data_IF_359633494623
#
_entry.id   IF_359633494623
#
_cell.length_a   1.000
_cell.length_b   1.000
_cell.length_c   1.000
_cell.angle_alpha   90.00
_cell.angle_beta   90.00
_cell.angle_gamma   90.00
#
_symmetry.space_group_name_H-M   'P 1'
#
loop_
_entity.id
_entity.type
_entity.pdbx_description
1 polymer ?
#
# COMPACT_ATOMS: atom_id res chain seq x y z
N UNK A 1 -1.40 -7.49 -64.80
CA UNK A 1 0.19 -7.58 -64.49
C UNK A 1 0.78 -7.36 -63.32
N UNK A 2 0.99 -8.00 -62.53
CA UNK A 2 1.69 -7.51 -61.12
C UNK A 2 2.92 -6.40 -61.59
N UNK A 3 2.75 -5.92 -59.95
CA UNK A 3 3.61 -5.92 -58.78
C UNK A 3 3.65 -5.10 -57.56
N UNK A 4 3.61 -5.49 -56.68
CA UNK A 4 4.55 -5.25 -55.64
C UNK A 4 3.71 -3.59 -54.59
N UNK A 5 3.19 -4.66 -53.75
CA UNK A 5 2.68 -3.73 -52.46
C UNK A 5 4.22 -3.66 -51.72
N UNK A 6 4.75 -2.78 -51.81
CA UNK A 6 6.00 -2.56 -50.75
C UNK A 6 5.55 -2.37 -49.18
N UNK A 7 5.17 -3.32 -48.07
CA UNK A 7 5.21 -3.10 -47.10
C UNK A 7 5.95 -2.20 -46.30
N UNK A 8 5.79 -1.40 -45.63
CA UNK A 8 6.79 -0.02 -45.14
C UNK A 8 6.94 -0.99 -43.60
N UNK A 9 8.55 -0.63 -43.09
CA UNK A 9 8.86 -1.01 -41.88
C UNK A 9 8.20 0.13 -40.78
N UNK A 10 7.15 -0.43 -39.97
CA UNK A 10 7.28 0.76 -38.88
C UNK A 10 8.34 0.94 -37.86
N UNK A 11 9.27 0.75 -37.89
CA UNK A 11 11.16 1.24 -37.01
C UNK A 11 11.77 2.01 -38.03
N UNK A 12 11.50 2.58 -39.23
CA UNK A 12 11.96 3.43 -39.69
C UNK A 12 11.79 5.07 -39.25
N UNK A 13 12.35 5.51 -38.03
CA UNK A 13 12.25 6.80 -37.24
C UNK A 13 13.02 8.03 -37.93
N UNK A 14 12.92 7.98 -39.13
CA UNK A 14 13.76 9.12 -39.97
C UNK A 14 13.26 10.11 -40.77
N UNK A 15 12.23 10.70 -39.97
CA UNK A 15 11.80 12.34 -40.30
C UNK A 15 10.32 12.52 -39.47
N UNK A 16 10.69 13.00 -38.53
CA UNK A 16 9.68 13.85 -37.99
C UNK A 16 10.17 15.72 -38.06
N UNK A 17 11.13 15.96 -38.71
CA UNK A 17 11.30 17.61 -39.34
C UNK A 17 10.24 17.85 -40.26
N UNK A 18 9.09 17.51 -40.03
CA UNK A 18 8.03 18.52 -41.36
C UNK A 18 6.92 18.88 -40.48
N UNK A 19 7.00 20.18 -39.66
CA UNK A 19 5.96 21.40 -40.15
C UNK A 19 4.52 20.86 -39.47
N UNK A 20 4.28 21.11 -38.41
CA UNK A 20 3.15 21.95 -37.95
C UNK A 20 3.11 23.62 -38.10
N UNK A 21 2.42 23.93 -39.38
CA UNK A 21 2.31 25.21 -40.28
C UNK A 21 0.88 25.47 -38.96
N UNK A 22 1.37 26.84 -38.84
CA UNK A 22 -0.30 27.69 -38.03
C UNK A 22 -0.28 27.14 -36.39
N UNK A 23 0.39 28.14 -35.79
CA UNK A 23 0.11 28.25 -34.07
C UNK A 23 0.36 29.93 -34.50
N UNK A 24 -0.05 30.78 -33.73
CA UNK A 24 0.41 32.32 -33.90
C UNK A 24 1.50 32.69 -32.97
N UNK A 25 2.94 33.09 -33.46
CA UNK A 25 3.70 34.28 -32.59
C UNK A 25 3.26 34.36 -31.32
N UNK A 26 4.03 33.90 -30.09
CA UNK A 26 4.10 34.56 -28.62
C UNK A 26 3.61 33.70 -27.65
N UNK A 27 4.14 32.27 -27.79
CA UNK A 27 4.05 31.97 -26.11
C UNK A 27 5.48 31.34 -26.38
N UNK A 28 6.48 32.30 -25.57
CA UNK A 28 7.66 31.19 -25.51
C UNK A 28 7.89 30.00 -25.06
N UNK A 29 8.73 29.20 -25.79
CA UNK A 29 8.71 27.96 -25.27
C UNK A 29 9.08 27.69 -23.94
N UNK A 30 8.42 27.23 -22.76
CA UNK A 30 9.09 26.85 -21.53
C UNK A 30 10.20 26.12 -21.44
N UNK A 31 11.47 26.79 -21.19
CA UNK A 31 12.60 25.86 -21.15
C UNK A 31 12.44 24.52 -20.02
N UNK A 32 13.10 23.28 -20.33
CA UNK A 32 13.03 22.52 -19.19
C UNK A 32 13.31 23.20 -17.87
N UNK A 33 14.69 24.15 -17.81
CA UNK A 33 15.02 25.03 -16.09
C UNK A 33 13.49 25.65 -15.92
N UNK A 34 12.96 26.35 -17.15
CA UNK A 34 11.71 27.29 -16.05
C UNK A 34 10.80 26.30 -15.91
N UNK A 35 10.08 24.90 -16.10
CA UNK A 35 9.22 24.13 -16.32
C UNK A 35 9.78 23.20 -14.47
N UNK A 36 10.99 23.28 -14.30
CA UNK A 36 11.91 22.46 -13.28
C UNK A 36 11.63 23.51 -12.27
N UNK A 37 11.96 25.08 -12.24
CA UNK A 37 11.71 25.94 -11.08
C UNK A 37 10.02 26.03 -10.76
N UNK A 38 9.20 26.21 -11.61
CA UNK A 38 7.68 26.06 -11.53
C UNK A 38 7.29 24.60 -10.93
N UNK A 39 7.72 23.38 -11.07
CA UNK A 39 7.61 22.54 -10.24
C UNK A 39 8.30 22.69 -9.05
N UNK A 40 9.09 22.62 -8.70
CA UNK A 40 9.93 23.31 -7.58
C UNK A 40 9.14 23.99 -6.40
N UNK A 41 8.52 24.92 -7.02
CA UNK A 41 7.83 25.65 -6.40
C UNK A 41 6.25 25.36 -6.08
N UNK A 42 5.89 24.46 -6.65
CA UNK A 42 4.78 23.57 -6.41
C UNK A 42 5.19 22.24 -5.39
N UNK A 43 6.13 22.18 -4.70
CA UNK A 43 6.53 21.15 -4.11
C UNK A 43 7.02 19.88 -4.75
N UNK A 44 6.90 19.81 -5.56
CA UNK A 44 7.88 18.75 -6.64
C UNK A 44 8.88 18.40 -6.99
N UNK A 45 9.59 17.26 -5.97
CA UNK A 45 11.82 17.57 -6.49
C UNK A 45 11.69 16.92 -8.31
N UNK A 46 12.36 17.66 -8.71
CA UNK A 46 12.47 17.11 -10.27
C UNK A 46 13.95 16.27 -10.20
N UNK A 47 13.87 15.10 -10.64
CA UNK A 47 14.60 14.03 -10.59
C UNK A 47 15.98 14.44 -11.45
N UNK A 48 16.89 14.43 -11.20
CA UNK A 48 17.91 15.19 -12.37
C UNK A 48 18.34 14.04 -13.49
N UNK A 49 18.72 13.97 -14.52
CA UNK A 49 19.21 13.42 -15.27
C UNK A 49 20.44 13.06 -15.70
N UNK A 50 20.59 11.83 -15.96
CA UNK A 50 22.46 11.47 -16.51
C UNK A 50 22.98 12.28 -17.46
N UNK A 51 23.78 13.52 -17.84
CA UNK A 51 24.05 13.70 -18.61
C UNK A 51 24.37 13.07 -20.11
N UNK A 52 23.76 13.51 -21.39
CA UNK A 52 23.20 12.64 -22.32
C UNK A 52 23.22 11.16 -21.92
N UNK A 53 22.21 10.75 -20.93
CA UNK A 53 21.64 9.22 -21.01
C UNK A 53 20.04 10.02 -20.65
N UNK A 54 19.37 8.89 -20.95
CA UNK A 54 17.89 9.16 -20.29
C UNK A 54 17.85 8.31 -19.12
N UNK A 55 18.54 8.54 -18.32
CA UNK A 55 18.54 7.80 -16.99
C UNK A 55 19.06 8.53 -15.58
N UNK A 56 17.92 8.47 -14.71
CA UNK A 56 18.02 9.23 -13.58
C UNK A 56 19.56 9.02 -13.19
N UNK A 57 19.90 10.60 -12.78
CA UNK A 57 21.29 10.42 -11.68
C UNK A 57 20.66 10.63 -10.34
N UNK A 58 20.67 9.74 -10.13
CA UNK A 58 19.96 8.91 -8.34
C UNK A 58 21.37 8.89 -7.14
N UNK A 59 21.61 9.99 -6.69
CA UNK A 59 22.53 10.29 -6.21
C UNK A 59 21.95 10.58 -4.38
N UNK A 60 22.69 9.44 -3.45
CA UNK A 60 22.07 9.69 -1.90
C UNK A 60 20.76 9.07 -1.79
N UNK A 61 20.37 7.89 -2.00
CA UNK A 61 19.52 6.77 -1.81
C UNK A 61 19.58 6.03 -0.23
N UNK A 62 20.63 6.04 0.23
CA UNK A 62 20.86 5.15 1.30
C UNK A 62 20.54 5.34 2.78
N UNK A 63 19.42 5.97 2.92
CA UNK A 63 18.63 5.78 4.14
C UNK A 63 17.25 5.78 3.99
N UNK A 64 16.35 4.70 4.29
CA UNK A 64 15.19 4.31 4.40
C UNK A 64 14.90 4.62 5.67
N UNK A 65 14.18 5.98 5.61
CA UNK A 65 13.67 6.52 7.14
C UNK A 65 12.27 6.14 7.27
N UNK A 66 12.47 4.54 7.48
CA UNK A 66 11.02 4.28 8.35
C UNK A 66 10.56 5.57 9.24
N UNK A 67 9.57 6.18 8.84
CA UNK A 67 9.27 7.53 9.65
C UNK A 67 9.67 7.25 10.98
N UNK A 68 10.03 8.07 11.43
CA UNK A 68 11.02 7.97 13.60
C UNK A 68 9.53 8.52 14.08
N UNK A 69 8.53 8.25 13.60
CA UNK A 69 7.33 9.32 14.50
C UNK A 69 6.54 8.14 14.66
N UNK A 70 5.70 8.60 15.94
CA UNK A 70 5.02 8.18 16.89
C UNK A 70 3.68 7.38 16.12
N UNK A 71 3.32 5.79 15.81
CA UNK A 71 2.25 5.85 14.94
C UNK A 71 1.15 4.87 16.22
N UNK A 72 0.07 4.84 16.14
CA UNK A 72 -0.94 4.78 16.73
C UNK A 72 -1.72 3.37 15.78
N UNK A 73 -1.82 2.25 16.57
CA UNK A 73 -2.92 0.95 15.59
C UNK A 73 -3.79 0.84 17.24
N UNK A 74 -5.24 1.20 16.69
CA UNK A 74 -6.23 0.96 17.13
C UNK A 74 -7.11 -0.14 16.54
N UNK A 75 -7.21 -1.09 17.18
CA UNK A 75 -7.95 -2.62 16.45
C UNK A 75 -8.47 -3.25 17.53
N UNK A 76 -8.66 -4.60 17.92
CA UNK A 76 -9.62 -5.48 18.87
C UNK A 76 -8.32 -5.89 20.02
N UNK A 77 -9.16 -6.06 21.16
CA UNK A 77 -7.93 -6.65 21.46
C UNK A 77 -6.97 -7.61 21.45
N UNK A 78 -8.12 -8.48 20.69
CA UNK A 78 -6.80 -10.24 21.08
C UNK A 78 -6.35 -9.94 19.61
N UNK A 79 -6.15 -8.89 18.27
CA UNK A 79 -5.18 -8.34 17.42
C UNK A 79 -3.84 -7.48 18.46
N UNK A 80 -4.32 -6.61 19.22
CA UNK A 80 -3.28 -5.93 19.49
C UNK A 80 -1.52 -6.46 19.92
N UNK A 81 -1.43 -7.87 20.14
CA UNK A 81 -0.43 -8.33 20.43
C UNK A 81 0.32 -8.46 18.65
N UNK A 82 -0.33 -8.75 17.84
CA UNK A 82 0.69 -8.63 16.37
C UNK A 82 1.39 -7.93 15.65
N UNK A 83 1.61 -5.95 16.77
CA UNK A 83 2.04 -5.01 16.32
C UNK A 83 3.37 -4.52 17.47
N UNK A 84 2.77 -5.47 18.64
CA UNK A 84 3.90 -5.30 19.91
C UNK A 84 5.26 -5.00 19.63
N UNK A 85 5.89 -5.65 18.35
CA UNK A 85 7.52 -5.86 18.10
C UNK A 85 7.61 -5.07 16.72
N UNK A 86 6.58 -3.89 16.86
CA UNK A 86 6.95 -2.98 15.47
C UNK A 86 7.37 -1.78 16.27
N UNK A 87 8.58 -1.35 15.70
CA UNK A 87 9.33 0.08 16.06
C UNK A 87 8.37 1.17 16.13
N UNK A 88 8.15 1.94 17.05
CA UNK A 88 7.56 3.33 17.42
C UNK A 88 6.02 3.04 16.85
N UNK A 89 5.39 1.53 17.08
CA UNK A 89 3.94 1.44 17.34
C UNK A 89 3.52 1.47 18.77
N UNK A 90 2.72 2.35 18.93
CA UNK A 90 1.63 2.21 20.08
C UNK A 90 0.60 1.16 19.85
N UNK A 91 -0.04 0.54 20.80
CA UNK A 91 -0.99 -0.11 20.32
C UNK A 91 -2.30 0.50 21.73
N UNK A 92 -3.51 0.70 21.04
CA UNK A 92 -5.09 0.45 21.71
C UNK A 92 -5.90 -0.62 20.75
N UNK A 93 -6.86 -0.37 22.06
CA UNK A 93 -8.16 -1.14 21.52
C UNK A 93 -9.49 -0.57 21.55
N UNK A 94 -10.19 -0.60 20.61
CA UNK A 94 -11.69 0.34 20.86
C UNK A 94 -12.10 -0.28 22.08
N UNK A 95 -13.13 0.86 22.72
CA UNK A 95 -13.67 1.21 24.07
C UNK A 95 -12.54 1.65 25.17
N UNK A 96 -11.59 1.67 24.95
CA UNK A 96 -10.00 2.06 25.87
C UNK A 96 -9.32 2.66 25.28
N UNK A 97 -9.66 3.32 24.32
CA UNK A 97 -9.19 4.61 23.78
C UNK A 97 -9.78 6.03 24.29
N UNK A 98 -10.92 5.55 25.66
CA UNK A 98 -11.92 6.99 25.58
C UNK A 98 -10.39 7.82 27.33
N UNK A 99 -11.00 8.79 26.85
CA UNK A 99 -10.02 9.24 27.99
C UNK A 99 -9.00 9.35 27.99
N UNK A 100 -8.40 8.74 26.71
CA UNK A 100 -6.82 8.94 27.18
C UNK A 100 -6.32 10.31 26.36
N UNK A 101 -5.04 10.74 26.41
CA UNK A 101 -4.98 12.13 26.14
C UNK A 101 -3.48 12.02 25.28
N UNK A 102 -2.51 10.79 25.57
CA UNK A 102 -0.93 10.82 25.26
C UNK A 102 -0.31 10.58 23.54
N UNK A 103 -2.03 10.57 22.73
CA UNK A 103 -2.09 10.13 21.34
C UNK A 103 -1.99 11.58 20.74
N UNK A 104 -0.97 12.70 21.24
CA UNK A 104 -1.96 13.89 20.78
C UNK A 104 -0.84 14.32 19.54
N UNK A 105 0.53 13.94 19.63
CA UNK A 105 1.47 13.71 18.67
C UNK A 105 2.14 12.45 17.75
N UNK A 106 1.53 11.48 17.54
CA UNK A 106 1.35 10.77 16.54
C UNK A 106 1.09 11.10 15.72
N UNK A 107 1.91 10.84 14.44
CA UNK A 107 1.90 11.46 12.71
C UNK A 107 1.24 10.41 12.19
N UNK A 108 0.99 9.18 12.68
CA UNK A 108 0.08 8.35 11.94
C UNK A 108 -1.30 7.65 12.66
N UNK A 109 -2.16 7.13 12.39
CA UNK A 109 -3.19 6.85 13.14
C UNK A 109 -3.45 5.75 12.34
N UNK A 110 -3.68 4.22 12.22
CA UNK A 110 -4.53 3.14 11.83
C UNK A 110 -5.16 2.72 12.49
N UNK A 111 -6.96 2.99 11.94
CA UNK A 111 -7.79 2.20 13.10
C UNK A 111 -8.27 1.09 12.18
N UNK A 112 -7.97 -0.01 12.42
CA UNK A 112 -8.33 -1.87 11.63
C UNK A 112 -9.63 -2.13 12.52
N UNK A 113 -10.28 -2.35 11.88
CA UNK A 113 -12.24 -2.99 12.42
C UNK A 113 -12.93 -2.02 12.56
N UNK A 114 -13.73 -2.04 13.11
CA UNK A 114 -14.94 -2.00 13.67
C UNK A 114 -15.74 -2.58 14.89
N UNK A 115 -15.82 -1.67 15.88
CA UNK A 115 -16.92 -2.51 16.89
C UNK A 115 -18.35 -2.80 16.41
N UNK A 116 -18.55 -3.29 15.48
CA UNK A 116 -19.96 -3.73 14.94
C UNK A 116 -20.66 -4.86 15.45
N UNK A 117 -22.13 -4.82 16.58
CA UNK A 117 -22.24 -5.42 17.36
C UNK A 117 -23.35 -6.92 16.82
N UNK A 118 -23.45 -7.77 17.06
CA UNK A 118 -24.14 -8.78 16.32
C UNK A 118 -25.71 -8.04 16.62
N UNK A 119 -26.87 -8.00 15.78
CA UNK A 119 -27.69 -7.60 15.07
C UNK A 119 -28.82 -7.96 16.67
N UNK A 120 -28.80 -8.99 17.14
CA UNK A 120 -29.60 -9.24 18.36
C UNK A 120 -28.71 -8.75 19.62
N UNK A 121 -27.57 -8.05 19.62
CA UNK A 121 -27.38 -7.26 20.96
C UNK A 121 -27.86 -5.75 20.94
N UNK A 122 -27.77 -5.61 19.32
CA UNK A 122 -28.26 -4.31 19.16
C UNK A 122 -29.66 -4.15 19.47
N UNK A 123 -30.80 -5.03 18.85
CA UNK A 123 -31.99 -5.12 19.17
C UNK A 123 -32.48 -5.39 20.67
N UNK A 124 -31.52 -5.86 21.68
CA UNK A 124 -31.73 -5.87 22.98
C UNK A 124 -31.65 -4.86 23.81
N UNK A 125 -30.31 -3.63 23.24
CA UNK A 125 -29.96 -2.59 23.40
C UNK A 125 -31.18 -1.38 23.15
N UNK A 126 -32.07 -1.72 22.57
CA UNK A 126 -33.27 -1.15 21.63
C UNK A 126 -34.47 -0.87 22.88
N UNK A 127 -34.67 -2.31 22.89
CA UNK A 127 -35.85 -2.83 23.69
C UNK A 127 -35.19 -2.20 24.90
N UNK A 128 -34.09 -2.20 25.64
CA UNK A 128 -33.63 -1.32 26.98
C UNK A 128 -34.00 0.23 27.06
N UNK A 129 -33.38 0.40 26.30
CA UNK A 129 -33.06 2.51 25.93
C UNK A 129 -34.62 2.73 25.64
N UNK A 130 -35.61 1.76 24.63
CA UNK A 130 -36.17 2.69 24.13
C UNK A 130 -37.88 2.20 24.22
N UNK A 131 -37.83 0.99 24.89
CA UNK A 131 -39.20 0.60 25.17
C UNK A 131 -39.61 -0.25 24.09
N UNK A 132 -39.24 -0.45 23.11
CA UNK A 132 -40.08 -0.90 21.99
C UNK A 132 -39.00 -2.50 21.58
N UNK A 133 -39.70 -3.25 20.62
CA UNK A 133 -38.93 -4.36 20.34
C UNK A 133 -38.88 -4.44 18.61
N UNK A 134 -37.23 -3.84 18.03
CA UNK A 134 -36.78 -3.38 16.79
C UNK A 134 -37.50 -4.55 15.83
N UNK A 135 -37.83 -3.82 14.57
CA UNK A 135 -38.09 -5.03 13.56
C UNK A 135 -36.94 -5.29 12.64
N UNK A 136 -36.82 -5.85 11.73
CA UNK A 136 -35.62 -5.95 10.64
C UNK A 136 -34.62 -6.65 11.48
N UNK A 137 -33.09 -6.49 10.15
CA UNK A 137 -31.82 -6.84 10.65
C UNK A 137 -30.74 -5.59 10.15
N UNK A 138 -29.66 -6.35 9.94
CA UNK A 138 -28.87 -5.74 9.15
C UNK A 138 -28.73 -6.07 7.36
N UNK A 139 -28.72 -5.05 6.79
CA UNK A 139 -29.25 -5.11 5.27
C UNK A 139 -27.46 -4.19 5.01
N UNK A 140 -27.43 -4.30 3.57
CA UNK A 140 -26.13 -3.78 2.94
C UNK A 140 -26.64 -2.73 2.26
N UNK A 141 -26.10 -1.63 2.32
CA UNK A 141 -26.73 -0.75 1.80
C UNK A 141 -25.57 -0.07 1.00
N UNK A 142 -25.64 1.08 0.02
CA UNK A 142 -24.38 1.68 -0.56
C UNK A 142 -24.57 3.42 0.31
N UNK A 143 -23.49 3.81 1.11
CA UNK A 143 -23.30 5.09 1.44
C UNK A 143 -22.33 5.72 0.70
N UNK A 144 -22.46 7.10 0.05
CA UNK A 144 -21.99 7.71 -0.60
C UNK A 144 -20.77 8.55 0.33
N UNK A 145 -19.81 8.70 0.24
CA UNK A 145 -18.51 9.26 0.81
C UNK A 145 -18.05 10.45 -0.04
N UNK A 146 -17.88 11.63 0.81
CA UNK A 146 -17.27 13.01 0.22
C UNK A 146 -15.63 12.61 -0.01
N UNK A 147 -15.26 12.74 -1.17
CA UNK A 147 -13.73 12.87 -1.64
C UNK A 147 -13.61 14.50 -1.58
N UNK A 148 -12.24 14.41 -0.92
CA UNK A 148 -11.38 15.87 -1.21
C UNK A 148 -11.48 16.40 -2.60
N UNK A 149 -11.71 15.83 -3.45
CA UNK A 149 -11.67 16.09 -4.77
C UNK A 149 -13.18 16.49 -5.23
N UNK A 150 -13.96 16.95 -4.29
CA UNK A 150 -15.61 16.69 -4.73
C UNK A 150 -16.11 16.12 -4.94
N UNK A 151 -16.09 14.92 -5.89
CA UNK A 151 -16.43 14.03 -5.83
C UNK A 151 -17.03 12.86 -4.79
N UNK A 152 -18.13 12.36 -5.07
CA UNK A 152 -18.62 11.20 -4.16
C UNK A 152 -18.42 9.67 -4.54
N UNK A 153 -18.50 8.92 -3.91
CA UNK A 153 -17.56 7.69 -3.94
C UNK A 153 -18.74 6.62 -3.00
N UNK A 154 -19.42 6.06 -3.52
CA UNK A 154 -19.98 4.55 -2.79
C UNK A 154 -19.11 3.86 -2.38
N UNK A 155 -19.86 2.93 -1.20
CA UNK A 155 -18.90 2.14 -0.42
C UNK A 155 -20.36 1.47 0.15
N UNK A 156 -20.03 -0.06 0.02
CA UNK A 156 -21.20 -0.69 0.66
C UNK A 156 -21.03 -0.80 2.16
N UNK A 157 -22.19 -0.64 3.14
CA UNK A 157 -22.24 -0.46 4.77
C UNK A 157 -22.98 -1.17 4.98
N UNK A 158 -22.78 -1.88 6.23
CA UNK A 158 -24.20 -2.74 6.98
C UNK A 158 -25.09 -1.12 7.89
N UNK A 159 -25.82 -1.25 7.67
CA UNK A 159 -27.10 -0.79 8.64
C UNK A 159 -28.20 -1.31 8.98
N UNK A 160 -28.61 -1.28 10.06
CA UNK A 160 -30.00 -1.92 10.75
C UNK A 160 -31.05 -1.15 10.40
N UNK A 161 -32.27 -2.29 9.82
CA UNK A 161 -33.32 -1.30 9.65
C UNK A 161 -34.24 -0.73 9.99
N UNK A 162 -34.41 -1.18 11.21
CA UNK A 162 -34.63 -0.49 12.46
C UNK A 162 -34.08 1.17 13.15
N UNK A 163 -34.67 2.00 12.99
CA UNK A 163 -33.98 3.49 13.01
C UNK A 163 -33.63 3.67 14.50
N UNK A 164 -34.05 3.36 15.55
CA UNK A 164 -33.27 3.47 16.65
C UNK A 164 -32.51 2.13 17.20
N UNK A 165 -32.45 0.64 16.57
CA UNK A 165 -31.30 0.29 16.62
C UNK A 165 -30.37 0.76 15.40
N UNK A 166 -29.95 1.19 14.12
CA UNK A 166 -29.47 1.76 13.28
C UNK A 166 -28.87 3.05 14.23
N UNK A 167 -29.48 3.77 14.84
CA UNK A 167 -28.95 5.10 15.99
C UNK A 167 -27.83 4.55 17.17
N UNK A 168 -28.43 3.15 17.86
CA UNK A 168 -27.54 2.51 18.87
C UNK A 168 -26.23 1.83 17.91
N UNK A 169 -26.57 0.89 16.79
CA UNK A 169 -25.46 0.08 16.34
C UNK A 169 -24.90 1.58 16.10
N UNK A 170 -24.53 2.93 15.19
CA UNK A 170 -24.06 3.73 14.85
C UNK A 170 -23.40 4.34 15.49
N UNK A 171 -23.97 4.75 17.24
CA UNK A 171 -23.40 4.85 18.43
C UNK A 171 -21.72 3.86 18.89
N UNK A 172 -22.27 2.76 18.61
CA UNK A 172 -21.20 1.92 18.91
C UNK A 172 -20.14 1.42 18.13
N UNK A 173 -20.71 1.71 16.82
CA UNK A 173 -19.50 1.18 16.09
C UNK A 173 -18.99 2.74 15.40
N UNK A 174 -19.79 3.85 14.53
CA UNK A 174 -19.40 4.96 13.60
C UNK A 174 -18.35 6.10 15.17
N UNK A 175 -19.62 5.75 15.99
CA UNK A 175 -19.20 6.89 16.93
C UNK A 175 -17.69 6.80 17.43
N UNK A 176 -17.51 5.39 17.75
CA UNK A 176 -16.58 4.79 18.33
C UNK A 176 -15.34 5.37 17.49
N UNK A 177 -15.15 5.03 16.47
CA UNK A 177 -14.17 5.28 14.86
C UNK A 177 -13.60 6.60 14.94
N UNK A 178 -14.78 7.15 14.98
CA UNK A 178 -14.81 9.07 15.17
C UNK A 178 -13.82 9.35 16.37
N UNK A 179 -14.10 8.76 17.94
CA UNK A 179 -13.75 8.90 18.63
C UNK A 179 -12.45 8.10 18.59
N UNK A 180 -12.03 7.33 17.90
CA UNK A 180 -10.50 6.85 17.65
C UNK A 180 -9.73 7.62 17.00
N UNK A 181 -10.61 8.46 15.73
CA UNK A 181 -10.02 9.34 14.89
C UNK A 181 -9.60 10.53 15.74
N UNK A 182 -10.17 10.62 16.54
CA UNK A 182 -10.11 12.44 17.47
C UNK A 182 -9.03 11.87 18.05
N UNK A 183 -8.38 11.18 18.77
CA UNK A 183 -7.40 10.96 19.48
C UNK A 183 -6.01 11.19 18.67
N UNK A 184 -6.36 10.93 17.43
CA UNK A 184 -4.52 12.07 17.45
C UNK A 184 -4.65 13.30 16.91
N UNK A 185 -5.85 13.75 17.18
CA UNK A 185 -6.15 15.76 17.48
C UNK A 185 -6.13 16.39 16.39
N UNK A 186 -5.98 15.43 14.84
CA UNK A 186 -6.01 16.10 13.61
C UNK A 186 -6.62 17.91 13.55
N UNK A 187 -7.31 17.90 14.32
CA UNK A 187 -7.77 19.52 14.54
C UNK A 187 -7.40 20.46 14.67
N UNK A 188 -5.93 20.25 15.64
CA UNK A 188 -4.90 21.16 16.35
C UNK A 188 -3.80 20.86 14.74
N UNK A 189 -3.64 20.16 14.25
CA UNK A 189 -2.74 20.39 13.56
C UNK A 189 -2.42 21.13 11.90
N UNK A 190 -1.24 21.92 12.02
CA UNK A 190 -0.96 22.56 10.54
C UNK A 190 -0.16 21.13 9.86
N UNK A 191 -0.33 22.26 8.58
CA UNK A 191 0.31 21.65 7.36
C UNK A 191 2.15 21.28 7.86
N UNK A 192 2.35 21.72 8.80
CA UNK A 192 4.08 21.40 8.65
C UNK A 192 4.37 20.45 10.11
N UNK A 193 2.80 19.61 10.64
CA UNK A 193 2.51 19.03 11.03
C UNK A 193 1.04 17.86 11.18
N UNK A 194 1.15 17.43 10.20
CA UNK A 194 0.20 16.61 9.69
C UNK A 194 -0.12 15.55 10.55
N UNK A 195 -1.13 15.36 10.90
CA UNK A 195 -2.07 13.73 10.93
C UNK A 195 -2.63 13.34 9.67
N UNK A 196 -1.52 11.47 9.42
CA UNK A 196 -2.50 10.79 8.66
C UNK A 196 -3.18 9.99 9.06
N UNK A 197 -4.38 9.53 8.80
CA UNK A 197 -5.15 8.70 9.25
C UNK A 197 -5.07 7.70 8.00
N UNK A 198 -5.64 6.38 8.68
CA UNK A 198 -6.22 5.18 7.77
C UNK A 198 -7.01 4.41 8.69
N UNK A 199 -8.66 4.04 7.80
CA UNK A 199 -9.43 3.45 8.15
C UNK A 199 -9.44 2.13 7.64
N UNK A 200 -9.26 0.70 7.98
CA UNK A 200 -9.28 -0.47 7.34
C UNK A 200 -11.00 -1.22 7.76
N UNK A 201 -11.62 -0.49 7.66
CA UNK A 201 -13.13 -0.46 8.33
C UNK A 201 -14.29 -0.33 6.81
N UNK A 202 -15.23 -0.87 6.59
CA UNK A 202 -16.02 -0.70 5.09
C UNK A 202 -17.37 0.36 5.95
N UNK A 203 -16.49 1.30 6.53
CA UNK A 203 -17.64 2.80 7.10
C UNK A 203 -17.59 3.89 6.77
N UNK A 204 -19.31 4.13 6.44
CA UNK A 204 -19.26 5.70 5.85
C UNK A 204 -19.33 6.92 7.06
N UNK A 205 -18.02 7.18 7.34
CA UNK A 205 -17.59 8.43 8.82
C UNK A 205 -18.12 9.70 8.14
N UNK A 206 -18.56 10.51 8.57
CA UNK A 206 -18.72 12.11 7.87
C UNK A 206 -17.02 12.47 8.09
N UNK A 207 -16.21 12.54 7.57
CA UNK A 207 -15.26 13.61 7.17
C UNK A 207 -14.89 13.12 5.89
N UNK A 208 -14.29 13.96 5.00
CA UNK A 208 -13.57 14.14 3.75
C UNK A 208 -12.32 13.22 3.87
N UNK A 209 -12.44 12.22 2.74
CA UNK A 209 -11.94 11.07 2.62
C UNK A 209 -10.48 11.64 1.33
N UNK A 210 -9.28 11.71 1.63
CA UNK A 210 -8.00 12.12 0.71
C UNK A 210 -8.39 11.03 -0.28
N UNK A 211 -8.29 9.51 -0.29
CA UNK A 211 -8.13 8.49 -0.92
C UNK A 211 -9.01 7.34 -0.50
N UNK A 212 -9.52 6.42 -1.33
CA UNK A 212 -10.48 5.50 -0.78
C UNK A 212 -10.06 4.05 -1.81
N UNK A 213 -9.58 2.69 -1.42
CA UNK A 213 -8.96 1.92 -1.87
C UNK A 213 -9.60 0.55 -1.14
N UNK A 214 -8.83 -0.84 -2.28
CA UNK A 214 -9.27 -1.58 -1.17
C UNK A 214 -8.56 -2.64 -0.77
N UNK A 215 -8.80 -3.58 0.09
CA UNK A 215 -7.61 -4.21 0.96
C UNK A 215 -7.23 -5.37 0.11
N UNK A 216 -7.49 -5.32 -1.86
CA UNK A 216 -6.71 -6.45 -2.52
C UNK A 216 -5.92 -5.38 -3.30
N UNK A 217 -5.72 -4.28 -3.22
CA UNK A 217 -5.07 -3.39 -3.71
C UNK A 217 -3.44 -3.20 -2.65
N UNK A 218 -4.31 -2.62 -1.38
CA UNK A 218 -3.34 -2.36 -0.51
C UNK A 218 -2.24 -3.59 0.42
N UNK A 219 -2.93 -4.73 0.14
CA UNK A 219 -2.25 -5.97 1.08
C UNK A 219 -1.06 -6.51 0.51
N UNK A 220 0.01 -7.07 1.23
CA UNK A 220 1.35 -7.10 0.64
C UNK A 220 0.67 -8.50 -0.37
N UNK A 221 1.46 -8.47 -1.49
CA UNK A 221 1.33 -9.76 -2.37
C UNK A 221 2.65 -10.91 -2.15
N UNK A 222 1.81 -11.70 -2.82
CA UNK A 222 3.25 -12.94 -2.24
C UNK A 222 4.76 -12.80 -2.43
N UNK A 223 5.24 -11.62 -3.16
CA UNK A 223 6.17 -11.23 -3.36
C UNK A 223 7.02 -10.20 -2.19
N UNK A 224 6.28 -9.28 -1.73
CA UNK A 224 6.23 -8.41 -0.66
C UNK A 224 6.39 -9.40 0.76
N UNK A 225 5.50 -9.93 0.85
CA UNK A 225 5.39 -11.13 1.96
C UNK A 225 6.60 -11.77 1.78
N UNK A 226 7.46 -11.93 1.05
CA UNK A 226 8.69 -12.51 1.26
C UNK A 226 9.81 -11.88 1.35
N UNK A 227 9.80 -10.54 0.57
CA UNK A 227 10.63 -9.54 0.97
C UNK A 227 10.62 -9.09 2.65
N UNK A 228 9.42 -8.70 2.93
CA UNK A 228 9.26 -8.67 4.61
C UNK A 228 9.67 -9.62 5.30
N UNK A 229 9.91 -11.10 4.79
CA UNK A 229 10.37 -11.99 5.44
C UNK A 229 11.79 -12.36 5.43
N UNK A 230 12.32 -11.67 4.55
CA UNK A 230 13.64 -10.80 4.65
C UNK A 230 14.44 -10.94 3.19
N UNK A 231 13.82 -11.59 2.46
CA UNK A 231 14.23 -11.99 0.57
C UNK A 231 12.99 -12.67 0.23
N UNK A 232 12.94 -11.88 -1.33
CA UNK A 232 12.10 -13.04 -2.18
C UNK A 232 12.89 -13.54 -3.30
N UNK A 233 12.29 -14.38 -3.84
CA UNK A 233 13.12 -15.39 -4.95
C UNK A 233 11.64 -16.04 -6.01
N UNK A 234 12.77 -15.99 -7.24
CA UNK A 234 11.57 -16.22 -7.87
C UNK A 234 11.43 -17.91 -8.70
N UNK A 235 12.19 -18.31 -7.86
CA UNK A 235 12.05 -19.71 -7.78
C UNK A 235 11.03 -20.43 -6.71
N UNK A 236 10.15 -21.21 -7.54
CA UNK A 236 9.19 -21.49 -6.37
C UNK A 236 9.95 -22.49 -5.43
N UNK A 237 10.47 -23.52 -6.11
CA UNK A 237 11.16 -24.39 -4.96
C UNK A 237 12.07 -23.91 -4.20
N UNK A 238 12.96 -23.11 -4.07
CA UNK A 238 13.55 -22.26 -3.05
C UNK A 238 12.88 -21.31 -2.38
N UNK A 239 11.85 -21.07 -2.68
CA UNK A 239 10.76 -19.76 -1.98
C UNK A 239 9.80 -20.80 -0.79
N UNK A 240 9.50 -22.07 -1.33
CA UNK A 240 9.25 -22.90 -0.35
C UNK A 240 10.24 -22.93 0.75
N UNK A 241 11.81 -23.42 0.39
CA UNK A 241 12.45 -23.55 1.55
C UNK A 241 12.68 -22.37 2.44
N UNK A 242 13.07 -21.17 1.51
CA UNK A 242 13.26 -19.97 2.70
C UNK A 242 12.05 -19.24 3.48
N UNK A 243 11.12 -19.92 2.79
CA UNK A 243 9.40 -19.25 3.43
C UNK A 243 8.69 -20.43 3.76
N UNK A 244 8.83 -21.34 4.83
CA UNK A 244 7.88 -22.59 5.27
C UNK A 244 6.71 -22.02 5.50
N UNK A 245 6.58 -20.67 6.35
CA UNK A 245 5.38 -20.10 7.19
C UNK A 245 4.37 -19.55 5.89
N UNK A 246 5.05 -19.43 4.78
CA UNK A 246 4.68 -19.09 3.12
C UNK A 246 3.83 -20.10 2.34
N UNK A 247 4.53 -20.91 2.09
CA UNK A 247 4.17 -22.05 1.40
C UNK A 247 4.61 -23.23 1.94
N UNK A 248 4.13 -24.34 2.10
CA UNK A 248 3.35 -26.01 2.14
C UNK A 248 4.35 -26.83 1.66
N UNK A 249 4.65 -26.25 0.05
CA UNK A 249 5.64 -26.56 -0.59
C UNK A 249 5.80 -26.49 -2.30
N UNK A 250 7.00 -26.62 -2.87
CA UNK A 250 7.21 -25.86 -4.16
C UNK A 250 5.89 -25.96 -4.95
N UNK A 251 4.73 -26.66 -5.03
CA UNK A 251 3.45 -26.66 -5.63
C UNK A 251 2.71 -25.33 -5.54
N UNK A 252 2.37 -25.48 -4.33
CA UNK A 252 2.05 -24.44 -3.60
C UNK A 252 2.43 -23.30 -4.36
N UNK A 253 3.80 -22.80 -3.36
CA UNK A 253 4.60 -21.67 -4.24
C UNK A 253 4.45 -21.54 -6.06
N UNK A 254 4.20 -22.26 -6.61
CA UNK A 254 4.68 -22.01 -8.12
C UNK A 254 2.61 -21.73 -7.89
N UNK A 255 1.35 -22.21 -8.08
CA UNK A 255 0.33 -21.97 -7.99
C UNK A 255 0.19 -20.18 -7.09
N UNK A 256 1.16 -19.77 -6.16
CA UNK A 256 1.23 -18.43 -5.78
C UNK A 256 1.39 -17.36 -7.01
N UNK A 257 2.66 -18.07 -7.32
CA UNK A 257 3.22 -17.28 -7.84
C UNK A 257 2.55 -17.03 -9.74
N UNK A 258 1.84 -18.02 -10.16
CA UNK A 258 0.93 -17.77 -11.18
C UNK A 258 0.01 -17.01 -10.99
N UNK A 259 -0.24 -17.11 -9.86
CA UNK A 259 -1.82 -16.16 -9.66
C UNK A 259 -1.58 -14.68 -9.37
N UNK A 260 -0.59 -14.09 -8.70
CA UNK A 260 0.43 -12.97 -8.22
C UNK A 260 0.85 -12.81 -9.82
N UNK A 261 1.30 -13.51 -11.15
CA UNK A 261 2.46 -13.10 -11.93
C UNK A 261 1.40 -12.48 -12.96
N UNK A 262 0.12 -12.99 -13.45
CA UNK A 262 -0.61 -13.30 -14.58
C UNK A 262 -2.04 -12.65 -14.34
N UNK A 263 -2.11 -11.41 -13.43
CA UNK A 263 -3.09 -10.69 -14.10
C UNK A 263 -2.46 -9.00 -14.30
N UNK A 264 -1.60 -9.24 -15.18
CA UNK A 264 -0.94 -8.23 -15.88
C UNK A 264 -0.82 -6.95 -15.22
N UNK A 265 -0.04 -7.41 -13.71
CA UNK A 265 0.38 -6.23 -13.66
C UNK A 265 2.26 -6.34 -12.52
N UNK A 266 2.54 -6.20 -13.51
CA UNK A 266 3.90 -6.33 -12.56
C UNK A 266 4.52 -5.42 -11.32
N UNK A 267 3.94 -5.54 -10.12
CA UNK A 267 3.46 -4.77 -8.96
C UNK A 267 5.09 -4.10 -8.78
N UNK A 268 5.33 -3.34 -9.68
CA UNK A 268 5.92 -2.31 -10.18
C UNK A 268 5.54 -0.86 -10.16
N UNK A 269 4.36 -0.77 -10.85
CA UNK A 269 3.60 0.67 -11.38
C UNK A 269 2.99 1.56 -10.10
N UNK A 270 2.57 0.86 -9.07
CA UNK A 270 2.12 1.61 -8.49
C UNK A 270 2.23 1.67 -7.13
N UNK A 271 2.85 2.81 -6.05
CA UNK A 271 3.70 2.69 -4.75
C UNK A 271 4.54 1.44 -4.05
N UNK A 272 5.59 1.57 -4.21
CA UNK A 272 6.13 1.29 -3.37
C UNK A 272 6.41 2.75 -2.80
N UNK A 273 6.07 2.85 -1.20
CA UNK A 273 6.93 4.04 -0.13
C UNK A 273 8.56 3.77 0.20
N UNK A 274 9.16 3.98 -1.14
CA UNK A 274 10.59 4.70 -1.05
C UNK A 274 11.58 3.45 -1.14
N UNK A 275 10.59 2.04 -0.77
CA UNK A 275 11.68 0.68 -0.41
C UNK A 275 12.89 0.78 -1.91
N UNK A 276 14.07 0.75 -1.47
CA UNK A 276 15.39 0.45 -2.41
C UNK A 276 15.28 -1.03 -2.40
N UNK A 277 14.99 -2.16 -3.15
CA UNK A 277 15.21 -3.07 -3.40
C UNK A 277 16.74 -3.21 -4.14
N UNK A 278 17.50 -4.53 -3.53
CA UNK A 278 18.96 -4.95 -3.70
C UNK A 278 18.56 -6.02 -4.40
N UNK A 279 19.43 -6.41 -5.38
CA UNK A 279 19.10 -8.18 -6.30
C UNK A 279 20.39 -8.64 -6.25
N UNK A 280 20.46 -10.18 -6.83
CA UNK A 280 21.44 -10.49 -7.42
C UNK A 280 21.13 -11.86 -8.23
N UNK A 281 22.06 -12.56 -9.09
CA UNK A 281 21.42 -13.48 -9.32
C UNK A 281 22.39 -14.35 -9.21
N UNK A 282 21.75 -15.40 -8.81
CA UNK A 282 22.48 -16.91 -8.20
C UNK A 282 22.10 -18.05 -8.40
N UNK A 283 22.64 -18.95 -8.50
CA UNK A 283 22.74 -20.42 -9.06
C UNK A 283 23.58 -21.43 -7.95
N UNK A 284 22.56 -22.23 -7.69
CA UNK A 284 22.86 -23.41 -6.68
C UNK A 284 23.72 -24.62 -7.46
N UNK A 285 24.43 -25.11 -6.69
CA UNK A 285 24.91 -26.30 -7.25
C UNK A 285 24.42 -27.51 -7.80
N UNK A 286 24.84 -28.35 -8.40
CA UNK A 286 24.14 -29.56 -8.85
C UNK A 286 23.75 -29.84 -10.25
N UNK A 287 23.84 -30.35 -10.94
CA UNK A 287 23.35 -30.87 -12.15
C UNK A 287 21.81 -30.33 -12.61
N UNK A 288 21.44 -29.43 -13.35
CA UNK A 288 20.03 -28.94 -14.39
C UNK A 288 19.82 -27.59 -13.73
N UNK A 289 20.48 -26.67 -12.06
CA UNK A 289 20.59 -25.90 -11.94
C UNK A 289 20.40 -24.57 -12.63
N UNK A 290 19.60 -23.81 -13.15
CA UNK A 290 19.26 -22.88 -13.88
C UNK A 290 19.99 -21.21 -12.72
N UNK A 291 19.98 -20.43 -13.42
CA UNK A 291 19.91 -19.09 -13.23
C UNK A 291 18.70 -18.58 -12.31
N UNK A 292 18.24 -18.32 -10.93
CA UNK A 292 17.67 -17.57 -10.68
C UNK A 292 17.95 -16.38 -9.91
N UNK A 293 17.19 -15.72 -9.84
CA UNK A 293 17.08 -14.23 -9.44
C UNK A 293 16.67 -13.85 -7.71
N UNK A 294 17.19 -13.64 -6.64
CA UNK A 294 16.94 -12.90 -5.68
C UNK A 294 16.77 -11.58 -5.43
N UNK A 295 15.77 -11.14 -4.32
CA UNK A 295 16.03 -9.64 -4.06
C UNK A 295 15.07 -9.25 -2.52
N UNK A 296 15.87 -8.42 -1.89
CA UNK A 296 15.81 -8.21 -0.52
C UNK A 296 16.14 -6.29 -0.22
N UNK A 297 14.96 -5.75 1.18
CA UNK A 297 15.45 -4.30 1.22
C UNK A 297 16.34 -4.71 2.10
N UNK A 298 17.25 -4.97 3.07
CA UNK A 298 17.58 -4.84 4.44
C UNK A 298 18.72 -5.91 4.58
N UNK A 299 19.83 -5.44 4.66
CA UNK A 299 21.30 -6.31 4.99
C UNK A 299 22.40 -6.25 4.07
N UNK A 300 23.44 -6.53 3.75
CA UNK A 300 24.44 -6.44 3.30
C UNK A 300 24.57 -7.80 2.28
N UNK A 301 24.64 -7.43 0.89
CA UNK A 301 24.90 -8.88 -0.03
C UNK A 301 25.07 -10.20 0.74
N UNK A 302 26.70 -10.27 1.46
CA UNK A 302 27.24 -11.11 2.10
C UNK A 302 26.74 -11.81 2.99
N UNK A 303 25.63 -11.09 3.86
CA UNK A 303 24.79 -11.72 4.96
C UNK A 303 23.70 -12.32 3.92
N UNK A 304 23.32 -11.85 3.06
CA UNK A 304 22.10 -12.51 2.87
C UNK A 304 22.63 -13.90 1.71
N UNK A 305 23.76 -13.87 1.33
CA UNK A 305 24.12 -14.89 0.73
C UNK A 305 24.46 -16.20 1.54
N UNK A 306 25.22 -15.98 3.03
CA UNK A 306 24.83 -16.24 3.73
C UNK A 306 23.72 -17.38 4.22
N UNK A 307 22.29 -16.47 4.36
CA UNK A 307 21.52 -16.87 4.72
C UNK A 307 20.85 -18.20 3.52
N UNK A 308 20.87 -17.70 2.54
CA UNK A 308 20.72 -18.71 1.44
C UNK A 308 22.16 -20.00 1.32
N UNK A 309 23.11 -19.54 1.65
CA UNK A 309 24.01 -21.31 1.58
C UNK A 309 23.47 -22.26 2.88
N UNK A 310 22.93 -21.36 4.11
CA UNK A 310 22.60 -21.91 5.23
C UNK A 310 21.34 -22.61 5.06
N UNK A 311 20.27 -22.28 4.05
CA UNK A 311 19.22 -22.91 3.65
C UNK A 311 18.76 -23.96 2.57
N UNK A 312 19.35 -23.30 2.01
CA UNK A 312 19.39 -23.54 0.58
C UNK A 312 20.64 -25.04 0.08
N UNK A 313 21.87 -25.15 1.10
CA UNK A 313 23.18 -25.28 0.73
C UNK A 313 23.71 -24.28 -0.30
N UNK A 314 25.05 -25.41 -0.59
CA UNK A 314 25.93 -24.36 -1.37
C UNK A 314 25.76 -23.80 -2.83
N UNK A 315 25.60 -22.02 -2.72
CA UNK A 315 25.39 -21.82 -3.77
C UNK A 315 26.83 -21.69 -5.07
N UNK A 316 26.66 -22.53 -6.36
CA UNK A 316 27.76 -22.37 -7.28
C UNK A 316 28.50 -20.97 -7.70
N UNK A 317 27.18 -19.97 -7.72
CA UNK A 317 27.69 -18.54 -7.84
C UNK A 317 26.30 -17.82 -7.68
N UNK A 318 26.54 -16.87 -7.22
CA UNK A 318 26.17 -15.39 -6.54
C UNK A 318 26.76 -13.86 -7.29
N UNK A 319 25.46 -13.21 -7.72
CA UNK A 319 26.19 -11.79 -8.26
C UNK A 319 25.32 -10.53 -8.20
N UNK A 320 25.54 -10.16 -6.95
CA UNK A 320 24.64 -8.69 -6.66
C UNK A 320 24.86 -7.83 -8.03
N UNK A 321 23.63 -7.37 -8.23
CA UNK A 321 23.46 -5.77 -8.55
C UNK A 321 22.76 -4.71 -7.44
N UNK A 322 23.81 -4.07 -7.96
CA UNK A 322 23.19 -2.33 -7.22
C UNK A 322 23.17 -1.39 -8.36
#
# INVERSE_FOLDING_TARGET
MDAGRSLRDPRDNRNTDRAVVDRPERAGQITFADAAAQLLDNGYEPIPIKPGQKVPALSRWTSVTIYPRPVLVVTYQAIEAAFADIPNVETAHFNAVAGLDCYNDVSLLISIGRPLPPSQEVEALTGAYFDLVPDGRYRREVAGLRMRSGQVRGLPVLRHEDENAETLRAAICDDELIQVVGRGRGVNRTAANPLEVHVLSDVALPLIIDRMTTWDVERPDVFQHMVLSGVAVDSPADAAVLHPGLFGNANEAKLAFSRSVFKGQNPINTSYREMTLKSAAYRRAGRGRGWQRAWWADGDPQSVRRQFEGMLGDLAEWHAEY
#
